data_IF_534764645247
#
_entry.id   IF_534764645247
#
_cell.length_a   1.000
_cell.length_b   1.000
_cell.length_c   1.000
_cell.angle_alpha   90.00
_cell.angle_beta   90.00
_cell.angle_gamma   90.00
#
_symmetry.space_group_name_H-M   'P 1'
#
loop_
_entity.id
_entity.type
_entity.pdbx_description
1 polymer ?
#
# COMPACT_ATOMS: atom_id res chain seq x y z
N UNK A 1 -88.43 97.09 47.59
CA UNK A 1 -89.50 96.68 48.85
C UNK A 1 -88.77 97.17 49.75
N UNK A 2 -89.12 98.91 50.40
CA UNK A 2 -88.28 99.11 51.84
C UNK A 2 -89.53 98.21 52.84
N UNK A 3 -88.87 97.42 53.92
CA UNK A 3 -89.46 96.75 54.68
C UNK A 3 -89.73 97.60 56.17
N UNK A 4 -90.72 97.71 56.36
CA UNK A 4 -90.81 98.88 57.66
C UNK A 4 -89.89 98.32 58.67
N UNK A 5 -88.96 99.29 58.67
CA UNK A 5 -88.07 98.71 60.01
C UNK A 5 -88.28 99.24 61.11
N UNK A 6 -88.76 98.02 61.68
CA UNK A 6 -89.04 97.86 63.63
C UNK A 6 -87.92 98.64 63.94
N UNK A 7 -88.44 99.78 65.33
CA UNK A 7 -87.62 100.11 66.01
C UNK A 7 -86.80 99.11 66.81
N UNK A 8 -85.60 98.52 66.56
CA UNK A 8 -84.65 97.80 66.77
C UNK A 8 -83.93 98.25 68.21
N UNK A 9 -84.92 98.32 69.61
CA UNK A 9 -83.76 99.18 70.68
C UNK A 9 -82.35 97.54 71.06
N UNK A 10 -81.88 98.53 72.08
CA UNK A 10 -80.86 97.70 72.76
C UNK A 10 -81.33 96.29 73.30
N UNK A 11 -82.62 96.15 74.05
CA UNK A 11 -83.24 94.70 74.93
C UNK A 11 -83.82 94.14 73.92
N UNK A 12 -83.88 94.43 72.62
CA UNK A 12 -84.62 93.79 71.37
C UNK A 12 -83.21 92.64 71.00
N UNK A 13 -82.05 92.96 71.12
CA UNK A 13 -80.90 92.12 70.82
C UNK A 13 -81.08 90.94 71.08
N UNK A 14 -81.06 89.78 70.02
CA UNK A 14 -81.03 89.07 69.87
C UNK A 14 -80.37 87.58 68.66
N UNK A 15 -80.39 86.23 68.78
CA UNK A 15 -79.99 85.26 67.80
C UNK A 15 -80.75 85.69 66.77
N UNK A 16 -82.37 86.19 66.86
CA UNK A 16 -83.10 85.68 65.22
C UNK A 16 -82.39 86.68 64.79
N UNK A 17 -82.60 88.17 65.50
CA UNK A 17 -82.21 89.41 64.19
C UNK A 17 -80.63 89.84 64.23
N UNK A 18 -80.09 89.05 64.80
CA UNK A 18 -78.65 89.60 64.61
C UNK A 18 -78.24 89.53 63.11
N UNK A 19 -78.73 88.84 62.66
CA UNK A 19 -78.41 88.93 60.66
C UNK A 19 -78.89 90.21 60.23
N UNK A 20 -79.74 91.34 60.85
CA UNK A 20 -80.39 92.16 60.34
C UNK A 20 -79.53 93.53 60.93
N UNK A 21 -78.93 93.38 62.28
CA UNK A 21 -78.26 94.08 63.41
C UNK A 21 -76.83 94.25 62.93
N UNK A 22 -75.92 93.25 62.87
CA UNK A 22 -74.35 93.63 62.74
C UNK A 22 -74.50 93.25 61.30
N UNK A 23 -74.62 94.60 60.47
CA UNK A 23 -74.18 94.76 58.88
C UNK A 23 -73.45 95.98 59.19
N UNK A 24 -73.22 96.41 58.19
CA UNK A 24 -72.17 97.79 57.73
C UNK A 24 -73.61 98.76 57.73
N UNK A 25 -73.27 99.54 58.76
CA UNK A 25 -74.04 100.60 59.32
C UNK A 25 -74.98 100.50 60.70
N UNK A 26 -75.04 98.69 60.55
CA UNK A 26 -76.57 99.25 61.48
C UNK A 26 -76.44 99.45 62.72
N UNK A 27 -75.05 99.22 63.66
CA UNK A 27 -75.33 99.35 64.78
C UNK A 27 -75.32 101.20 65.10
N UNK A 28 -75.37 102.18 64.30
CA UNK A 28 -75.32 103.32 64.41
C UNK A 28 -76.44 103.95 65.22
N UNK A 29 -77.75 103.22 65.03
CA UNK A 29 -79.21 103.23 65.23
C UNK A 29 -78.91 103.08 66.99
N UNK A 30 -78.50 102.45 67.61
CA UNK A 30 -77.97 101.87 69.17
C UNK A 30 -77.03 102.88 69.59
N UNK A 31 -75.88 103.72 69.22
CA UNK A 31 -75.35 104.44 69.62
C UNK A 31 -76.15 105.94 69.53
N UNK A 32 -76.31 106.23 68.76
CA UNK A 32 -77.44 107.59 68.29
C UNK A 32 -78.75 107.19 69.40
N UNK A 33 -79.35 106.01 69.68
CA UNK A 33 -80.21 105.78 71.03
C UNK A 33 -79.59 106.51 72.47
N UNK A 34 -78.64 105.65 72.46
CA UNK A 34 -77.83 105.94 74.22
C UNK A 34 -77.05 107.15 73.53
N UNK A 35 -76.67 107.96 72.77
CA UNK A 35 -76.42 109.53 72.82
C UNK A 35 -77.50 110.52 73.27
N UNK A 36 -78.50 109.94 72.39
CA UNK A 36 -79.95 110.28 72.66
C UNK A 36 -80.15 110.84 74.31
N UNK A 37 -80.05 109.85 74.90
CA UNK A 37 -80.17 109.28 76.29
C UNK A 37 -78.98 109.92 77.22
N UNK A 38 -77.91 110.14 76.71
CA UNK A 38 -77.07 110.65 77.99
C UNK A 38 -76.57 111.95 77.80
N UNK A 39 -76.94 112.65 76.65
CA UNK A 39 -76.98 114.39 76.43
C UNK A 39 -78.43 114.72 76.66
N UNK A 40 -79.09 114.41 76.64
CA UNK A 40 -80.78 114.50 77.00
C UNK A 40 -80.90 115.59 78.06
N UNK A 41 -79.52 115.47 79.05
CA UNK A 41 -79.43 115.92 80.57
C UNK A 41 -77.99 116.75 80.43
N UNK A 42 -77.89 117.50 81.35
CA UNK A 42 -76.88 118.19 81.65
C UNK A 42 -76.54 118.58 83.27
N UNK A 43 -76.07 117.69 84.28
CA UNK A 43 -76.10 117.33 85.82
C UNK A 43 -74.79 118.55 86.27
N UNK A 44 -75.34 119.55 87.03
CA UNK A 44 -74.49 120.53 87.76
C UNK A 44 -73.36 119.73 88.39
N UNK A 45 -71.95 119.71 88.04
CA UNK A 45 -70.69 119.40 88.12
C UNK A 45 -70.61 120.03 90.08
N UNK A 46 -70.92 121.10 90.49
CA UNK A 46 -70.88 121.84 91.30
C UNK A 46 -71.18 120.64 92.93
N UNK A 47 -72.29 119.98 92.47
CA UNK A 47 -73.18 119.18 93.37
C UNK A 47 -72.84 117.59 93.39
N UNK A 48 -72.79 117.35 94.59
CA UNK A 48 -72.30 115.62 94.75
C UNK A 48 -73.85 114.56 93.86
N UNK A 49 -74.99 115.12 93.55
CA UNK A 49 -75.97 114.31 93.19
C UNK A 49 -75.40 114.69 91.46
N UNK A 50 -75.14 115.66 91.30
CA UNK A 50 -74.87 115.75 90.15
C UNK A 50 -73.75 114.79 89.34
N UNK A 51 -72.66 114.72 90.31
CA UNK A 51 -71.61 114.02 89.90
C UNK A 51 -72.04 113.17 89.81
N UNK A 52 -72.58 112.07 90.70
CA UNK A 52 -73.25 110.85 90.65
C UNK A 52 -74.16 110.14 89.48
N UNK A 53 -74.75 111.08 89.49
CA UNK A 53 -75.57 111.23 87.70
C UNK A 53 -74.51 111.07 86.71
N UNK A 54 -73.58 112.15 86.60
CA UNK A 54 -72.88 111.26 85.49
C UNK A 54 -72.32 110.47 85.51
N UNK A 55 -71.60 110.00 86.72
CA UNK A 55 -71.48 108.74 86.70
C UNK A 55 -72.06 107.33 86.32
N UNK A 56 -73.42 107.87 86.96
CA UNK A 56 -74.31 106.76 86.01
C UNK A 56 -74.78 106.87 84.38
N UNK A 57 -74.92 107.64 84.07
CA UNK A 57 -74.66 108.14 82.60
C UNK A 57 -74.01 107.44 81.78
N UNK A 58 -72.41 107.46 82.52
CA UNK A 58 -71.65 107.09 81.89
C UNK A 58 -71.16 104.93 82.27
N UNK A 59 -72.34 104.81 83.15
CA UNK A 59 -72.63 103.42 83.47
C UNK A 59 -73.36 102.96 82.42
N UNK A 60 -74.79 103.68 82.12
CA UNK A 60 -75.13 103.62 80.95
C UNK A 60 -74.58 103.44 79.81
N UNK A 61 -73.77 103.98 79.41
CA UNK A 61 -73.30 103.98 78.33
C UNK A 61 -72.72 102.60 78.11
N UNK A 62 -71.68 102.19 79.31
CA UNK A 62 -71.00 101.12 79.16
C UNK A 62 -71.63 99.88 79.15
N UNK A 63 -73.28 99.90 79.55
CA UNK A 63 -73.89 98.42 80.14
C UNK A 63 -74.89 98.91 78.36
N UNK A 64 -74.90 99.88 77.79
CA UNK A 64 -75.59 99.52 76.37
C UNK A 64 -74.24 99.31 75.37
N UNK A 65 -72.87 99.62 76.03
CA UNK A 65 -71.99 99.13 74.71
C UNK A 65 -72.04 97.45 74.57
N UNK A 66 -71.64 96.98 75.98
CA UNK A 66 -71.76 95.58 76.45
C UNK A 66 -73.22 94.81 75.76
N UNK A 67 -74.19 95.06 75.94
CA UNK A 67 -75.44 94.87 75.14
C UNK A 67 -75.75 94.60 73.64
N UNK A 68 -74.59 95.49 72.87
CA UNK A 68 -74.70 95.42 71.54
C UNK A 68 -73.41 94.51 71.36
N UNK A 69 -72.49 94.76 72.22
CA UNK A 69 -70.74 94.20 71.47
C UNK A 69 -71.02 92.47 71.62
N UNK A 70 -71.37 91.76 72.91
CA UNK A 70 -71.65 90.79 73.29
C UNK A 70 -72.40 89.64 72.54
N UNK A 71 -73.67 89.86 72.32
CA UNK A 71 -74.32 88.86 71.04
C UNK A 71 -73.54 89.35 69.95
N UNK A 72 -72.82 90.40 69.23
CA UNK A 72 -72.02 90.21 68.15
C UNK A 72 -71.29 89.44 68.01
N UNK A 73 -70.64 89.83 68.88
CA UNK A 73 -68.95 88.76 69.24
C UNK A 73 -69.86 86.98 69.13
N UNK A 74 -71.08 86.80 69.73
CA UNK A 74 -71.31 85.61 69.39
C UNK A 74 -72.13 85.35 67.81
N UNK A 75 -72.55 86.39 67.53
CA UNK A 75 -73.02 86.14 66.24
C UNK A 75 -71.77 85.87 64.94
N UNK A 76 -70.75 86.69 65.60
CA UNK A 76 -69.49 86.46 64.26
C UNK A 76 -68.94 84.94 65.31
N UNK A 77 -68.80 84.36 66.15
CA UNK A 77 -68.46 83.35 65.98
C UNK A 77 -69.10 82.33 65.21
N UNK A 78 -70.38 82.22 65.63
CA UNK A 78 -71.11 81.20 64.65
C UNK A 78 -71.32 81.52 63.13
N UNK A 79 -70.90 82.37 62.73
CA UNK A 79 -70.48 82.88 61.24
C UNK A 79 -69.11 82.51 60.97
N UNK A 80 -68.28 82.29 61.65
CA UNK A 80 -67.02 81.81 61.42
C UNK A 80 -66.85 80.41 61.58
N UNK A 81 -67.98 79.33 62.27
CA UNK A 81 -67.97 78.31 62.67
C UNK A 81 -68.62 77.67 61.46
N UNK A 82 -69.91 78.54 60.67
CA UNK A 82 -70.70 77.63 59.15
C UNK A 82 -69.98 77.07 58.25
N UNK A 83 -69.05 77.92 58.13
CA UNK A 83 -68.24 77.55 56.91
C UNK A 83 -67.72 76.04 56.79
N UNK A 84 -66.88 75.93 58.20
CA UNK A 84 -66.48 74.56 58.61
C UNK A 84 -67.53 73.38 58.70
N UNK A 85 -68.84 74.01 59.53
CA UNK A 85 -70.30 72.75 59.27
C UNK A 85 -70.42 72.63 58.13
N UNK A 86 -70.63 73.53 57.10
CA UNK A 86 -71.16 73.31 55.37
C UNK A 86 -69.78 72.42 54.79
N UNK A 87 -68.66 72.98 55.04
CA UNK A 87 -67.67 72.21 54.15
C UNK A 87 -67.67 70.49 54.64
N UNK A 88 -67.26 70.19 55.96
CA UNK A 88 -67.58 68.63 56.49
C UNK A 88 -68.74 68.13 55.70
N UNK A 89 -70.00 68.63 56.29
CA UNK A 89 -71.11 68.06 55.24
C UNK A 89 -71.17 68.20 53.77
N UNK A 90 -71.05 69.23 52.65
CA UNK A 90 -70.25 68.49 51.64
C UNK A 90 -69.40 67.40 51.35
N UNK A 91 -68.51 67.56 51.95
CA UNK A 91 -67.82 66.32 52.12
C UNK A 91 -68.05 65.19 52.13
N UNK A 92 -68.95 65.11 52.85
CA UNK A 92 -69.51 63.69 53.57
C UNK A 92 -70.96 63.22 52.52
N UNK A 93 -71.65 64.13 52.20
CA UNK A 93 -72.37 64.23 51.31
C UNK A 93 -71.96 63.50 49.95
N UNK A 94 -70.53 64.06 49.18
CA UNK A 94 -69.62 64.04 47.92
C UNK A 94 -69.34 62.61 48.08
N UNK A 95 -68.64 62.24 49.13
CA UNK A 95 -68.07 60.94 49.68
C UNK A 95 -69.18 59.49 49.36
N UNK A 96 -70.43 60.07 50.08
CA UNK A 96 -71.53 59.07 50.21
C UNK A 96 -72.36 58.82 48.75
N UNK A 97 -72.25 60.03 47.81
CA UNK A 97 -72.48 60.22 46.69
C UNK A 97 -71.63 59.26 45.41
N UNK A 98 -70.24 59.61 45.57
CA UNK A 98 -68.96 58.42 44.97
C UNK A 98 -69.55 57.00 45.27
N UNK A 99 -69.34 56.71 46.68
CA UNK A 99 -69.48 55.57 47.20
C UNK A 99 -70.70 54.60 46.35
N UNK A 100 -72.20 55.72 46.52
CA UNK A 100 -72.80 55.02 45.94
C UNK A 100 -72.59 54.42 44.24
N UNK A 101 -72.27 55.52 43.65
CA UNK A 101 -72.27 55.64 42.59
C UNK A 101 -71.09 54.70 42.03
N UNK A 102 -70.28 54.18 42.49
CA UNK A 102 -69.25 52.99 42.60
C UNK A 102 -69.93 51.97 42.70
N UNK A 103 -70.19 51.67 44.07
CA UNK A 103 -71.44 50.46 44.36
C UNK A 103 -72.52 50.14 43.44
N UNK A 104 -73.39 50.99 43.11
CA UNK A 104 -74.40 51.40 41.83
C UNK A 104 -73.65 50.28 40.31
N UNK A 105 -72.29 50.83 40.20
CA UNK A 105 -71.39 50.18 39.13
C UNK A 105 -71.04 49.14 39.09
N UNK A 106 -70.71 49.11 40.12
CA UNK A 106 -69.90 47.44 40.78
C UNK A 106 -70.43 46.19 39.87
N UNK A 107 -71.67 46.17 40.26
CA UNK A 107 -71.99 44.92 39.65
C UNK A 107 -71.71 44.67 37.80
N UNK A 108 -72.03 45.96 37.34
CA UNK A 108 -71.84 45.78 36.03
C UNK A 108 -70.25 46.01 35.56
N UNK A 109 -69.55 46.21 36.29
CA UNK A 109 -68.06 46.22 36.01
C UNK A 109 -67.32 44.70 36.47
N UNK A 110 -67.74 43.89 37.32
CA UNK A 110 -67.80 42.68 37.80
C UNK A 110 -68.29 41.84 36.55
N UNK A 111 -69.25 42.31 35.69
CA UNK A 111 -69.44 41.11 34.50
C UNK A 111 -68.67 41.91 33.35
N UNK A 112 -68.80 42.97 33.25
CA UNK A 112 -67.77 43.48 32.09
C UNK A 112 -66.40 42.50 32.22
N UNK A 113 -65.74 42.66 32.83
CA UNK A 113 -64.78 41.69 33.24
C UNK A 113 -64.94 40.55 33.65
N UNK A 114 -65.52 39.71 33.93
CA UNK A 114 -65.83 38.15 33.68
C UNK A 114 -66.14 38.16 32.22
N UNK A 115 -66.95 38.57 31.95
CA UNK A 115 -67.35 38.96 29.73
C UNK A 115 -65.90 38.95 29.72
N UNK A 116 -65.31 39.82 29.63
CA UNK A 116 -63.53 39.49 28.82
C UNK A 116 -62.77 38.50 29.15
N UNK A 117 -62.91 38.27 30.26
CA UNK A 117 -62.07 36.94 30.56
C UNK A 117 -63.08 35.61 30.33
N UNK A 118 -63.88 35.93 29.92
CA UNK A 118 -64.62 34.57 28.89
C UNK A 118 -63.80 35.09 27.68
N UNK A 119 -63.62 35.61 27.19
CA UNK A 119 -63.20 36.21 25.75
C UNK A 119 -62.15 35.21 25.47
N UNK A 120 -61.23 35.99 26.75
CA UNK A 120 -60.03 36.08 26.51
C UNK A 120 -59.67 34.58 26.57
N UNK A 121 -59.97 33.42 27.77
CA UNK A 121 -59.97 32.29 27.14
C UNK A 121 -60.35 31.57 26.11
N UNK A 122 -61.61 31.99 25.44
CA UNK A 122 -61.47 31.75 23.80
C UNK A 122 -60.56 32.13 22.96
N UNK A 123 -59.91 33.20 23.11
CA UNK A 123 -59.10 33.52 22.02
C UNK A 123 -58.09 33.05 22.25
N UNK A 124 -57.34 32.27 23.66
CA UNK A 124 -56.26 31.87 23.97
C UNK A 124 -56.29 30.57 23.69
N UNK A 125 -57.18 29.83 23.66
CA UNK A 125 -57.41 28.45 23.35
C UNK A 125 -57.37 28.09 22.14
N UNK A 126 -57.56 29.09 21.26
CA UNK A 126 -57.39 29.01 19.99
C UNK A 126 -55.94 29.27 19.73
N UNK A 127 -55.42 30.25 20.25
CA UNK A 127 -53.96 30.29 20.29
C UNK A 127 -53.09 29.27 20.21
N UNK A 128 -53.57 28.54 21.24
CA UNK A 128 -53.18 27.52 21.71
C UNK A 128 -53.28 26.45 20.47
N UNK A 129 -54.28 25.96 20.04
CA UNK A 129 -54.23 25.34 19.09
C UNK A 129 -53.66 25.73 17.42
N UNK A 130 -53.31 26.68 17.83
CA UNK A 130 -52.25 27.44 16.39
C UNK A 130 -50.75 26.96 17.22
N UNK A 131 -50.43 27.27 18.30
CA UNK A 131 -49.27 26.62 18.97
C UNK A 131 -48.32 25.27 18.75
N UNK A 132 -49.38 24.44 18.19
CA UNK A 132 -48.87 23.11 17.97
C UNK A 132 -48.31 23.04 16.90
N UNK A 133 -48.45 24.11 15.88
CA UNK A 133 -47.47 24.12 14.97
C UNK A 133 -46.20 24.65 14.85
N UNK A 134 -45.69 24.99 16.18
CA UNK A 134 -44.93 25.91 16.32
C UNK A 134 -44.05 24.55 17.06
N UNK A 135 -41.88 24.58 16.34
CA UNK A 135 -41.46 23.72 16.92
C UNK A 135 -39.65 24.15 16.65
N UNK A 136 -39.56 24.28 17.89
CA UNK A 136 -37.81 25.04 17.92
C UNK A 136 -36.89 23.96 16.81
N UNK A 137 -37.33 23.02 16.62
CA UNK A 137 -36.20 22.48 15.61
C UNK A 137 -37.60 21.09 14.82
N UNK A 138 -36.77 20.99 13.72
CA UNK A 138 -37.53 19.63 12.71
C UNK A 138 -37.81 18.39 13.92
N UNK A 139 -39.28 18.30 13.97
CA UNK A 139 -39.84 17.50 14.99
C UNK A 139 -40.08 16.03 14.28
N UNK A 140 -39.40 14.86 15.18
CA UNK A 140 -39.95 13.17 14.97
C UNK A 140 -41.08 13.28 14.83
N UNK A 141 -41.27 12.18 13.65
CA UNK A 141 -42.56 11.68 13.17
C UNK A 141 -43.57 10.87 14.60
N UNK A 142 -42.46 11.03 15.82
CA UNK A 142 -43.71 10.20 17.10
C UNK A 142 -44.00 11.61 17.49
N UNK A 143 -43.21 12.47 17.94
CA UNK A 143 -43.46 13.68 18.58
C UNK A 143 -44.66 13.93 17.62
N UNK A 144 -44.71 14.54 16.86
CA UNK A 144 -45.91 15.28 15.79
C UNK A 144 -46.77 14.07 15.90
N UNK A 145 -47.23 13.07 15.94
CA UNK A 145 -48.30 11.75 16.18
C UNK A 145 -48.57 12.08 17.37
N UNK A 146 -47.76 12.53 18.32
CA UNK A 146 -48.30 13.10 19.68
C UNK A 146 -49.00 13.85 19.96
N UNK A 147 -48.06 15.16 19.15
CA UNK A 147 -48.87 16.14 19.25
C UNK A 147 -50.44 16.33 18.22
N UNK A 148 -50.17 15.63 17.52
CA UNK A 148 -51.69 15.32 17.18
C UNK A 148 -52.97 14.55 17.76
N UNK A 149 -52.40 13.81 18.56
CA UNK A 149 -53.36 13.19 19.90
C UNK A 149 -53.59 14.03 20.53
N UNK A 150 -52.65 14.95 21.07
CA UNK A 150 -53.24 16.01 22.08
C UNK A 150 -54.53 16.94 21.70
N UNK A 151 -53.91 17.79 20.23
CA UNK A 151 -54.92 18.27 19.50
C UNK A 151 -56.14 17.82 19.45
N UNK A 152 -56.05 16.37 19.33
CA UNK A 152 -57.58 15.57 18.93
C UNK A 152 -58.22 15.14 20.18
N UNK A 153 -57.40 15.44 21.52
CA UNK A 153 -58.22 15.35 22.98
C UNK A 153 -59.40 16.57 23.63
N UNK A 154 -59.13 17.92 22.42
CA UNK A 154 -59.35 19.66 22.76
C UNK A 154 -60.84 19.36 22.04
N UNK A 155 -61.92 19.35 22.91
CA UNK A 155 -63.10 19.10 22.54
C UNK A 155 -63.53 20.18 22.49
N UNK A 156 -63.73 20.10 20.80
CA UNK A 156 -65.01 21.15 19.82
C UNK A 156 -66.28 21.09 20.11
N UNK A 157 -67.18 21.63 21.14
CA UNK A 157 -68.65 21.94 21.58
C UNK A 157 -69.08 23.26 22.11
N UNK A 158 -70.19 22.73 22.64
CA UNK A 158 -70.82 24.46 22.84
C UNK A 158 -70.07 24.64 24.36
N UNK A 159 -69.15 24.36 24.99
CA UNK A 159 -68.52 25.19 25.73
C UNK A 159 -67.78 26.61 24.92
N UNK A 160 -66.90 26.27 23.82
CA UNK A 160 -66.70 27.06 22.80
C UNK A 160 -67.78 28.58 22.38
N UNK A 161 -68.95 28.61 22.88
CA UNK A 161 -69.90 29.22 22.84
C UNK A 161 -70.04 29.98 21.23
N UNK A 162 -69.71 31.25 20.52
CA UNK A 162 -69.37 32.03 19.54
C UNK A 162 -68.32 32.00 18.81
N UNK A 163 -67.24 31.27 19.69
CA UNK A 163 -65.81 30.88 19.18
C UNK A 163 -65.73 29.81 18.46
N UNK A 164 -67.41 28.57 18.74
CA UNK A 164 -67.12 27.45 18.63
C UNK A 164 -66.82 26.89 17.06
N UNK A 165 -67.47 28.07 16.12
CA UNK A 165 -66.82 27.91 14.44
C UNK A 165 -65.55 27.68 14.40
N UNK A 166 -65.18 29.39 14.53
CA UNK A 166 -63.50 29.14 14.60
C UNK A 166 -62.52 28.37 15.38
N UNK A 167 -62.78 27.97 16.38
CA UNK A 167 -62.19 26.74 17.20
C UNK A 167 -61.97 25.61 16.27
N UNK A 168 -63.42 25.21 16.08
CA UNK A 168 -64.00 23.90 15.07
C UNK A 168 -62.43 23.81 13.67
N UNK A 169 -62.64 25.14 13.11
CA UNK A 169 -61.86 25.53 11.72
C UNK A 169 -60.50 25.51 12.04
N UNK A 170 -60.06 26.08 13.09
CA UNK A 170 -58.56 26.41 13.78
C UNK A 170 -57.87 24.78 14.28
N UNK A 171 -58.58 23.85 14.58
CA UNK A 171 -58.65 22.18 14.77
C UNK A 171 -58.30 21.68 13.61
N UNK A 172 -59.30 21.49 12.76
CA UNK A 172 -59.13 21.06 11.34
C UNK A 172 -57.94 21.40 10.73
N UNK A 173 -57.88 22.57 10.30
CA UNK A 173 -56.76 23.32 9.61
C UNK A 173 -55.15 23.00 10.77
N UNK A 174 -55.03 23.14 11.51
CA UNK A 174 -53.77 22.60 12.37
C UNK A 174 -53.79 21.05 11.83
N UNK A 175 -54.94 20.19 12.43
CA UNK A 175 -54.20 18.93 12.47
C UNK A 175 -54.13 18.44 10.79
N UNK A 176 -54.73 19.46 9.76
CA UNK A 176 -54.68 19.03 8.42
C UNK A 176 -52.77 19.16 8.16
N UNK A 177 -52.44 20.46 8.73
CA UNK A 177 -50.89 20.80 8.53
C UNK A 177 -50.11 19.34 9.02
N UNK A 178 -50.53 19.11 10.53
CA UNK A 178 -49.55 18.30 11.56
C UNK A 178 -49.92 16.99 10.94
N UNK A 179 -51.07 16.46 9.78
CA UNK A 179 -50.88 15.07 9.51
C UNK A 179 -49.94 15.26 7.90
N UNK A 180 -50.01 16.26 7.47
CA UNK A 180 -49.19 16.65 6.50
C UNK A 180 -47.45 16.94 7.12
N UNK A 181 -47.18 17.16 8.22
CA UNK A 181 -45.51 16.90 8.55
C UNK A 181 -44.99 15.52 9.57
N UNK A 182 -46.39 15.00 9.72
CA UNK A 182 -46.50 13.47 10.41
C UNK A 182 -45.66 12.61 8.66
N UNK A 183 -46.54 13.02 7.71
CA UNK A 183 -46.46 11.80 6.35
C UNK A 183 -44.90 12.31 6.02
N UNK A 184 -44.42 13.64 5.61
CA UNK A 184 -43.08 13.72 5.77
C UNK A 184 -41.89 13.06 6.16
N UNK A 185 -42.37 13.57 7.86
CA UNK A 185 -41.07 12.66 8.94
C UNK A 185 -41.47 11.15 8.96
N UNK A 186 -42.29 10.69 8.90
CA UNK A 186 -42.50 9.25 8.38
C UNK A 186 -41.92 8.66 7.47
N UNK A 187 -41.97 9.14 5.84
CA UNK A 187 -41.13 8.98 4.50
C UNK A 187 -39.59 9.02 5.12
N UNK A 188 -39.21 10.36 5.46
CA UNK A 188 -37.99 11.08 5.55
C UNK A 188 -37.22 9.82 6.69
N UNK A 189 -37.67 9.35 7.98
CA UNK A 189 -37.24 8.55 8.89
C UNK A 189 -37.15 7.05 8.15
N UNK A 190 -38.16 6.44 7.63
CA UNK A 190 -38.12 5.44 6.58
C UNK A 190 -37.04 5.43 5.83
N UNK A 191 -36.96 6.24 4.85
CA UNK A 191 -35.46 6.50 4.08
C UNK A 191 -34.08 6.66 4.44
N UNK A 192 -34.09 7.10 5.86
CA UNK A 192 -32.65 7.20 6.29
C UNK A 192 -32.48 5.73 7.15
N UNK A 193 -33.34 5.15 7.28
CA UNK A 193 -33.59 3.51 7.76
C UNK A 193 -33.22 2.70 6.97
N UNK A 194 -33.95 2.62 5.89
CA UNK A 194 -33.30 2.18 4.15
C UNK A 194 -31.73 2.09 4.10
N UNK A 195 -31.13 3.69 3.40
CA UNK A 195 -30.31 3.61 3.57
C UNK A 195 -29.32 3.30 4.37
N UNK A 196 -29.26 3.45 5.77
CA UNK A 196 -28.50 2.36 6.70
C UNK A 196 -28.82 1.32 6.67
N UNK A 197 -29.81 0.44 6.61
CA UNK A 197 -29.88 -0.98 5.90
C UNK A 197 -29.12 -1.73 4.41
N UNK A 198 -29.02 -0.64 3.34
CA UNK A 198 -28.58 -0.48 2.32
C UNK A 198 -27.18 -0.57 2.53
N UNK A 199 -26.28 0.21 3.36
CA UNK A 199 -25.01 0.90 3.50
C UNK A 199 -23.98 -0.57 4.63
N UNK A 200 -25.20 -1.36 5.32
CA UNK A 200 -24.93 -2.55 5.99
C UNK A 200 -25.13 -3.92 5.48
N UNK A 201 -25.45 -3.58 4.39
CA UNK A 201 -25.66 -5.24 3.39
C UNK A 201 -24.47 -4.98 2.29
N UNK A 202 -24.33 -3.54 1.78
CA UNK A 202 -23.14 -3.35 0.98
C UNK A 202 -21.76 -3.28 1.20
N UNK A 203 -21.59 -3.00 2.91
CA UNK A 203 -20.38 -3.26 3.85
C UNK A 203 -20.04 -4.86 3.85
N UNK A 204 -21.44 -5.48 4.30
CA UNK A 204 -21.25 -7.01 4.06
C UNK A 204 -20.90 -7.83 3.23
N UNK A 205 -21.40 -7.48 2.20
CA UNK A 205 -21.08 -7.70 0.75
C UNK A 205 -19.64 -7.61 -0.04
N UNK A 206 -19.17 -6.52 0.48
CA UNK A 206 -17.60 -6.26 0.33
C UNK A 206 -17.03 -6.86 1.32
N UNK A 207 -17.30 -7.13 2.38
CA UNK A 207 -16.41 -8.07 3.18
C UNK A 207 -16.23 -9.08 2.66
N UNK A 208 -17.88 -9.90 1.92
CA UNK A 208 -17.86 -11.27 1.59
C UNK A 208 -16.72 -11.51 0.35
N UNK A 209 -16.93 -10.26 -0.35
CA UNK A 209 -16.43 -10.38 -1.56
C UNK A 209 -14.79 -10.64 -1.51
N UNK A 210 -14.12 -9.41 -0.32
CA UNK A 210 -12.60 -9.37 0.71
C UNK A 210 -12.46 -11.33 0.80
N UNK A 211 -13.47 -11.99 1.67
CA UNK A 211 -13.07 -12.90 1.95
C UNK A 211 -13.18 -14.36 0.59
N UNK A 212 -13.51 -14.03 -0.11
CA UNK A 212 -13.74 -14.62 -1.36
C UNK A 212 -12.65 -14.81 -2.34
N UNK A 213 -11.77 -13.52 -1.92
CA UNK A 213 -10.64 -12.99 -3.02
C UNK A 213 -9.65 -13.82 -2.27
N UNK A 214 -9.72 -13.57 -1.10
CA UNK A 214 -8.60 -14.20 -0.32
C UNK A 214 -8.39 -15.57 -0.77
N UNK A 215 -10.19 -16.49 -0.79
CA UNK A 215 -9.97 -17.91 -0.56
C UNK A 215 -9.48 -18.44 -1.84
N UNK A 216 -9.97 -17.08 -2.94
CA UNK A 216 -9.75 -17.86 -4.54
C UNK A 216 -8.18 -17.52 -4.28
N UNK A 217 -7.01 -16.35 -3.94
CA UNK A 217 -5.49 -16.63 -3.78
C UNK A 217 -5.26 -17.47 -3.14
N UNK A 218 -5.73 -18.44 -1.91
CA UNK A 218 -5.07 -18.94 -1.29
C UNK A 218 -4.99 -20.33 -2.01
N UNK A 219 -6.13 -20.67 -2.45
CA UNK A 219 -7.04 -21.56 -3.12
C UNK A 219 -5.65 -21.80 -4.87
N UNK A 220 -5.83 -20.34 -5.25
CA UNK A 220 -4.78 -20.81 -6.46
C UNK A 220 -2.92 -21.23 -6.44
N UNK A 221 -2.91 -20.15 -5.31
CA UNK A 221 -1.66 -20.53 -4.25
C UNK A 221 -1.12 -21.55 -3.92
N UNK A 222 -1.99 -22.56 -3.46
CA UNK A 222 -2.13 -23.82 -3.37
C UNK A 222 -1.72 -24.72 -4.42
N UNK A 223 -2.55 -24.73 -5.21
CA UNK A 223 -2.49 -25.67 -6.15
C UNK A 223 -1.22 -25.17 -7.24
N UNK A 224 -0.52 -23.75 -7.37
CA UNK A 224 0.76 -23.26 -7.89
C UNK A 224 1.91 -24.35 -6.99
N UNK A 225 1.88 -24.11 -5.74
CA UNK A 225 2.33 -24.61 -4.58
C UNK A 225 2.59 -25.97 -4.86
N UNK A 226 1.26 -26.84 -5.12
CA UNK A 226 1.04 -28.22 -5.36
C UNK A 226 1.41 -28.63 -6.68
N UNK A 227 1.38 -27.95 -7.34
CA UNK A 227 2.28 -28.01 -9.12
C UNK A 227 3.24 -28.03 -9.30
N UNK A 228 3.91 -27.00 -8.81
CA UNK A 228 5.15 -26.88 -8.13
C UNK A 228 5.92 -28.13 -7.62
N UNK A 229 5.28 -28.39 -6.15
CA UNK A 229 6.04 -29.63 -5.95
C UNK A 229 6.16 -30.95 -6.83
N UNK A 230 4.73 -31.20 -7.36
CA UNK A 230 4.77 -32.42 -8.28
C UNK A 230 5.46 -32.25 -9.31
N UNK A 231 6.00 -30.56 -10.09
CA UNK A 231 6.89 -30.99 -11.00
C UNK A 231 8.17 -31.03 -10.44
N UNK A 232 8.77 -30.85 -9.41
CA UNK A 232 10.02 -30.99 -8.63
C UNK A 232 10.03 -32.03 -8.10
N UNK A 233 9.16 -32.97 -7.60
CA UNK A 233 9.32 -34.28 -7.67
C UNK A 233 9.47 -34.98 -8.75
N UNK A 234 8.72 -34.78 -9.93
CA UNK A 234 8.90 -35.44 -11.14
C UNK A 234 10.64 -35.04 -11.78
N UNK A 235 10.84 -33.86 -11.65
CA UNK A 235 11.95 -33.64 -12.11
C UNK A 235 13.21 -34.88 -11.24
N UNK A 236 13.09 -34.46 -9.70
CA UNK A 236 13.56 -35.29 -8.88
C UNK A 236 13.64 -36.83 -9.15
N UNK A 237 13.05 -37.13 -9.48
CA UNK A 237 12.82 -38.51 -10.59
C UNK A 237 13.19 -39.10 -11.61
N UNK A 238 13.05 -37.55 -12.86
CA UNK A 238 14.13 -38.16 -13.89
C UNK A 238 15.37 -37.92 -13.68
N UNK A 239 15.31 -37.04 -13.17
CA UNK A 239 17.08 -36.98 -12.41
C UNK A 239 17.90 -38.45 -11.59
N UNK A 240 16.84 -38.88 -10.96
CA UNK A 240 17.33 -39.93 -10.23
C UNK A 240 17.57 -41.20 -11.27
N UNK A 241 16.45 -41.36 -12.28
CA UNK A 241 17.21 -42.36 -13.05
C UNK A 241 17.68 -41.81 -14.27
N UNK A 242 18.07 -41.30 -14.51
CA UNK A 242 19.34 -40.29 -15.36
C UNK A 242 20.35 -40.73 -14.81
N UNK A 243 20.37 -40.85 -13.88
CA UNK A 243 21.84 -41.02 -12.76
C UNK A 243 21.74 -42.47 -12.37
N UNK A 244 20.80 -43.13 -12.73
CA UNK A 244 20.91 -44.52 -12.44
C UNK A 244 21.60 -45.55 -14.07
N UNK A 245 20.67 -44.80 -15.00
CA UNK A 245 20.98 -44.67 -16.52
C UNK A 245 22.60 -44.43 -16.40
N UNK A 246 23.11 -43.19 -16.22
CA UNK A 246 24.55 -42.95 -16.55
C UNK A 246 25.49 -43.65 -15.66
N UNK A 247 25.03 -43.71 -14.45
CA UNK A 247 25.55 -45.12 -13.78
C UNK A 247 25.50 -46.68 -14.43
N UNK A 248 25.12 -46.65 -14.49
CA UNK A 248 24.85 -48.09 -15.33
C UNK A 248 25.63 -48.21 -16.36
N UNK A 249 25.49 -47.08 -17.27
CA UNK A 249 26.39 -47.21 -18.85
C UNK A 249 27.32 -47.22 -18.25
N UNK A 250 28.26 -46.30 -17.36
CA UNK A 250 29.72 -46.01 -16.55
C UNK A 250 30.10 -47.31 -16.31
N UNK A 251 29.54 -48.23 -15.53
CA UNK A 251 29.46 -49.68 -15.15
C UNK A 251 29.82 -50.38 -16.51
N UNK A 252 28.84 -50.70 -17.56
CA UNK A 252 29.30 -50.72 -18.45
C UNK A 252 30.28 -50.96 -19.13
N UNK A 253 30.66 -49.33 -19.64
CA UNK A 253 31.67 -48.87 -19.65
C UNK A 253 32.90 -49.68 -19.25
N UNK A 254 33.18 -49.14 -17.84
CA UNK A 254 34.59 -49.56 -16.91
C UNK A 254 34.65 -51.25 -17.00
N UNK A 255 32.88 -52.10 -17.54
CA UNK A 255 33.09 -53.43 -17.63
C UNK A 255 33.78 -53.98 -19.19
N UNK A 256 33.22 -53.19 -20.11
CA UNK A 256 33.69 -53.19 -21.52
C UNK A 256 35.68 -52.66 -21.57
N UNK A 257 35.95 -51.65 -21.27
CA UNK A 257 36.97 -51.13 -21.03
C UNK A 257 38.03 -52.16 -20.06
N UNK A 258 37.37 -53.00 -18.88
CA UNK A 258 38.27 -54.17 -18.31
C UNK A 258 38.36 -55.72 -19.05
N UNK A 259 37.25 -55.41 -20.39
CA UNK A 259 37.28 -56.82 -20.81
C UNK A 259 38.40 -56.76 -21.94
N UNK A 260 38.36 -55.31 -22.59
CA UNK A 260 39.37 -54.63 -23.45
C UNK A 260 40.78 -54.76 -23.33
N UNK A 261 41.05 -54.38 -21.79
CA UNK A 261 42.10 -54.38 -21.45
C UNK A 261 42.73 -55.41 -21.00
N UNK A 262 41.89 -57.00 -20.31
CA UNK A 262 41.78 -57.74 -20.35
C UNK A 262 42.65 -59.03 -21.95
N UNK A 263 41.46 -57.95 -22.88
CA UNK A 263 41.82 -58.80 -24.30
C UNK A 263 43.10 -58.34 -24.72
N UNK A 264 44.18 -57.10 -24.67
CA UNK A 264 45.01 -56.68 -24.88
C UNK A 264 46.44 -57.35 -24.06
N UNK A 265 45.92 -57.43 -23.21
CA UNK A 265 46.49 -57.95 -22.06
C UNK A 265 47.35 -59.65 -22.43
N UNK A 266 46.21 -60.46 -22.84
CA UNK A 266 46.31 -61.76 -23.41
C UNK A 266 46.89 -61.64 -24.39
N UNK A 267 46.52 -61.00 -25.53
CA UNK A 267 47.05 -60.47 -26.56
C UNK A 267 48.77 -60.04 -26.39
N UNK A 268 49.18 -59.29 -25.64
CA UNK A 268 50.45 -58.75 -25.24
C UNK A 268 50.91 -60.42 -24.53
N UNK A 269 50.51 -61.26 -24.18
CA UNK A 269 51.49 -62.28 -23.48
C UNK A 269 51.40 -63.17 -24.58
N UNK A 270 50.36 -63.05 -25.76
CA UNK A 270 50.36 -64.12 -26.64
C UNK A 270 51.47 -63.92 -27.68
N UNK A 271 51.53 -62.51 -27.76
CA UNK A 271 52.63 -62.48 -28.43
C UNK A 271 54.40 -62.02 -27.60
N UNK A 272 54.29 -61.65 -26.88
CA UNK A 272 55.38 -62.48 -25.97
C UNK A 272 55.93 -63.39 -26.26
N UNK A 273 55.03 -65.04 -25.75
CA UNK A 273 54.99 -65.98 -25.73
C UNK A 273 55.92 -66.52 -27.88
N UNK A 274 55.20 -65.84 -28.49
CA UNK A 274 55.60 -65.69 -29.77
C UNK A 274 57.34 -65.31 -29.90
N UNK A 275 57.35 -63.87 -29.66
CA UNK A 275 58.72 -63.46 -29.63
C UNK A 275 59.63 -64.10 -29.15
N UNK A 276 59.09 -64.56 -27.84
CA UNK A 276 59.96 -66.29 -26.96
C UNK A 276 60.22 -66.99 -27.78
N UNK A 277 59.38 -67.78 -28.54
CA UNK A 277 59.27 -68.92 -29.47
C UNK A 277 60.53 -68.32 -30.57
N UNK A 278 60.15 -67.54 -31.71
CA UNK A 278 61.17 -67.30 -32.19
C UNK A 278 62.39 -66.79 -31.91
N UNK A 279 62.40 -66.24 -30.51
CA UNK A 279 63.86 -66.17 -30.20
C UNK A 279 64.65 -67.38 -29.54
N UNK A 280 63.56 -68.21 -29.48
CA UNK A 280 63.97 -69.77 -29.06
C UNK A 280 64.30 -70.14 -29.89
N UNK A 281 63.61 -70.07 -31.51
CA UNK A 281 64.01 -71.08 -32.73
C UNK A 281 65.25 -70.24 -33.05
N UNK A 282 65.15 -68.84 -33.12
CA UNK A 282 66.64 -68.32 -33.87
C UNK A 282 68.18 -68.65 -32.76
N UNK A 283 67.88 -68.90 -31.02
CA UNK A 283 68.94 -69.45 -30.75
C UNK A 283 69.25 -70.40 -30.65
N UNK A 284 67.70 -71.69 -30.93
CA UNK A 284 68.39 -73.32 -31.36
C UNK A 284 68.98 -73.11 -33.08
N UNK A 285 68.35 -72.42 -34.18
CA UNK A 285 69.06 -72.59 -35.17
C UNK A 285 70.79 -71.80 -35.25
N UNK A 286 70.97 -70.69 -34.60
CA UNK A 286 72.08 -70.36 -33.96
C UNK A 286 72.83 -71.51 -33.54
N UNK A 287 72.82 -72.08 -32.22
CA UNK A 287 73.14 -72.97 -31.64
C UNK A 287 73.30 -74.43 -32.72
N UNK A 288 72.78 -75.06 -33.47
CA UNK A 288 72.71 -75.82 -34.49
C UNK A 288 73.85 -75.64 -35.75
N UNK A 289 73.76 -74.22 -36.00
CA UNK A 289 74.93 -73.76 -37.63
C UNK A 289 75.94 -73.55 -36.20
N UNK A 290 76.45 -73.08 -34.88
CA UNK A 290 77.66 -73.19 -34.48
C UNK A 290 77.96 -74.78 -34.00
N UNK A 291 77.56 -75.52 -33.89
CA UNK A 291 77.89 -76.88 -33.25
C UNK A 291 78.15 -77.35 -34.54
N UNK A 292 77.51 -76.96 -35.89
CA UNK A 292 77.76 -77.91 -37.36
C UNK A 292 79.44 -77.36 -37.59
N UNK A 293 79.44 -75.59 -37.36
CA UNK A 293 80.66 -75.04 -37.52
C UNK A 293 81.43 -75.54 -36.69
N UNK A 294 81.80 -75.95 -35.51
CA UNK A 294 82.51 -75.77 -34.41
C UNK A 294 83.26 -77.79 -34.79
N UNK A 295 82.16 -78.57 -35.25
CA UNK A 295 82.54 -80.31 -35.81
C UNK A 295 83.11 -80.39 -37.17
N UNK A 296 82.90 -79.59 -38.02
CA UNK A 296 83.81 -79.20 -39.56
C UNK A 296 84.76 -78.58 -38.84
N UNK A 297 85.29 -77.56 -38.22
CA UNK A 297 86.38 -77.48 -37.45
C UNK A 297 87.27 -77.84 -37.18
N UNK A 298 86.78 -79.05 -36.25
CA UNK A 298 87.23 -80.04 -35.55
C UNK A 298 87.86 -81.07 -36.66
N UNK A 299 86.91 -81.70 -37.63
CA UNK A 299 87.21 -82.95 -38.63
C UNK A 299 88.22 -82.00 -39.57
N UNK A 300 88.49 -80.77 -40.19
CA UNK A 300 89.13 -80.35 -41.19
C UNK A 300 90.69 -80.12 -40.49
N UNK A 301 90.74 -79.79 -39.09
CA UNK A 301 91.75 -79.85 -38.73
C UNK A 301 92.56 -81.26 -37.94
N UNK A 302 91.93 -81.80 -37.75
CA UNK A 302 92.87 -83.25 -37.66
C UNK A 302 93.15 -84.00 -39.06
N UNK A 303 92.07 -83.86 -39.82
CA UNK A 303 92.28 -84.24 -41.79
C UNK A 303 94.04 -83.00 -42.39
N UNK A 304 93.93 -81.66 -41.73
CA UNK A 304 94.99 -81.50 -42.34
C UNK A 304 96.43 -81.51 -40.89
N UNK A 305 96.01 -82.01 -39.76
CA UNK A 305 97.40 -82.67 -39.54
C UNK A 305 97.90 -84.08 -39.97
N UNK A 306 96.88 -84.49 -40.57
CA UNK A 306 97.72 -85.89 -40.95
C UNK A 306 97.76 -85.59 -42.53
N UNK A 307 97.53 -85.29 -43.15
CA UNK A 307 98.04 -84.65 -44.48
C UNK A 307 99.41 -83.62 -44.20
N UNK A 308 99.53 -82.67 -43.28
CA UNK A 308 100.95 -82.03 -43.31
C UNK A 308 102.39 -83.25 -42.97
N UNK A 309 101.32 -84.36 -42.05
CA UNK A 309 102.64 -85.06 -42.04
C UNK A 309 102.88 -85.76 -43.15
N UNK A 310 101.93 -86.38 -43.89
CA UNK A 310 102.16 -86.89 -44.91
C UNK A 310 102.88 -86.08 -45.94
N UNK A 311 102.50 -84.87 -46.29
CA UNK A 311 102.86 -84.15 -47.51
C UNK A 311 104.29 -83.52 -46.75
N UNK A 312 104.22 -83.24 -46.17
CA UNK A 312 106.12 -83.26 -45.24
C UNK A 312 106.90 -84.54 -45.54
N UNK A 313 106.42 -85.54 -45.16
CA UNK A 313 107.82 -86.47 -45.96
C UNK A 313 107.57 -87.05 -47.22
N UNK A 314 106.36 -86.83 -48.10
CA UNK A 314 106.67 -86.78 -49.67
C UNK A 314 107.16 -85.49 -50.50
N UNK A 315 106.64 -84.73 -49.53
CA UNK A 315 107.83 -83.27 -50.26
C UNK A 315 109.22 -82.93 -50.02
N UNK A 316 109.59 -83.93 -49.04
CA UNK A 316 111.13 -84.07 -49.10
C UNK A 316 111.90 -85.15 -50.01
N UNK A 317 110.54 -86.26 -50.38
CA UNK A 317 110.90 -86.81 -51.71
C UNK A 317 111.04 -86.59 -52.74
N UNK A 318 109.96 -85.89 -53.03
CA UNK A 318 109.86 -85.13 -54.53
C UNK A 318 110.59 -83.74 -54.87
N UNK A 319 111.43 -83.20 -53.69
CA UNK A 319 112.50 -82.00 -53.74
C UNK A 319 113.81 -83.03 -54.22
N UNK A 320 113.56 -83.40 -53.90
CA UNK A 320 115.19 -84.29 -54.56
C UNK A 320 114.92 -85.14 -55.76
N UNK A 321 113.77 -85.95 -56.28
CA UNK A 321 113.67 -86.37 -57.22
C UNK A 321 113.08 -85.18 -58.51
N UNK A 322 112.79 -84.35 -58.39
CA UNK A 322 112.52 -83.10 -59.07
C UNK A 322 114.30 -82.50 -59.52
N UNK A 323 115.19 -82.58 -58.34
CA UNK A 323 116.32 -81.67 -58.78
C UNK A 323 117.22 -82.79 -59.87
N UNK A 324 116.83 -84.09 -59.35
CA UNK A 324 117.62 -84.72 -60.56
C UNK A 324 116.86 -85.22 -61.84
N UNK A 325 115.45 -85.05 -61.63
CA UNK A 325 114.90 -85.29 -63.43
C UNK A 325 114.91 -83.86 -63.97
N UNK A 326 115.04 -82.60 -63.40
CA UNK A 326 115.19 -81.48 -63.94
C UNK A 326 116.78 -81.30 -64.96
N UNK A 327 117.22 -82.00 -64.17
CA UNK A 327 118.95 -81.56 -64.59
C UNK A 327 118.94 -83.22 -65.84
N UNK A 328 118.20 -84.28 -65.74
CA UNK A 328 118.12 -85.10 -66.64
C UNK A 328 117.16 -84.71 -67.78
N UNK A 329 116.62 -84.19 -67.92
CA UNK A 329 114.93 -84.00 -68.94
C UNK A 329 115.58 -82.63 -69.56
N UNK A 330 117.04 -82.03 -69.57
CA UNK A 330 117.41 -80.84 -70.14
C UNK A 330 118.85 -81.53 -70.76
N UNK A 331 119.16 -82.26 -70.69
CA UNK A 331 120.25 -83.13 -71.58
C UNK A 331 119.16 -84.27 -72.57
N UNK A 332 118.22 -84.97 -72.50
CA UNK A 332 116.95 -85.47 -73.47
C UNK A 332 116.79 -84.81 -74.15
N UNK A 333 116.49 -83.24 -74.27
CA UNK A 333 115.72 -82.04 -74.79
C UNK A 333 116.78 -82.11 -75.84
N UNK A 334 118.18 -81.86 -75.80
CA UNK A 334 119.44 -81.41 -76.33
C UNK A 334 119.93 -82.45 -77.25
N UNK A 335 119.04 -83.90 -76.90
CA UNK A 335 119.60 -85.01 -77.67
C UNK A 335 118.09 -85.12 -78.66
N UNK A 336 116.68 -85.22 -78.43
CA UNK A 336 115.85 -85.57 -79.55
C UNK A 336 116.20 -84.03 -80.65
N UNK A 337 116.69 -82.84 -80.65
CA UNK A 337 116.45 -81.75 -81.25
C UNK A 337 117.75 -82.26 -82.16
N UNK A 338 118.72 -82.98 -82.00
CA UNK A 338 119.76 -83.35 -82.55
C UNK A 338 119.69 -84.51 -83.53
N UNK A 339 118.45 -85.32 -83.28
CA UNK A 339 118.24 -86.63 -84.10
C UNK A 339 116.99 -85.59 -84.91
N UNK A 340 115.75 -84.95 -84.40
CA UNK A 340 115.01 -84.60 -85.51
C UNK A 340 115.57 -83.80 -86.88
N UNK A 341 116.96 -83.43 -86.44
CA UNK A 341 117.17 -82.32 -87.40
C UNK A 341 118.32 -83.45 -88.46
N UNK A 342 118.78 -84.38 -88.12
CA UNK A 342 118.94 -85.61 -89.25
C UNK A 342 118.61 -85.89 -89.98
N UNK A 343 116.94 -86.83 -89.41
CA UNK A 343 116.15 -86.94 -90.26
C UNK A 343 115.54 -86.15 -90.85
N UNK A 344 115.49 -84.70 -90.33
CA UNK A 344 115.06 -83.72 -91.56
C UNK A 344 116.08 -83.70 -92.96
N UNK A 345 117.55 -83.48 -93.17
CA UNK A 345 118.64 -83.84 -93.89
C UNK A 345 118.70 -84.52 -94.32
N UNK A 346 118.70 -86.15 -93.44
CA UNK A 346 118.16 -87.23 -94.64
C UNK A 346 116.75 -87.09 -96.05
N UNK A 347 115.79 -86.77 -95.37
CA UNK A 347 114.51 -86.67 -96.32
C UNK A 347 114.84 -85.84 -97.42
N UNK A 348 115.74 -84.91 -97.01
CA UNK A 348 116.50 -83.80 -98.42
C UNK A 348 116.83 -84.36 -99.06
N UNK A 349 118.17 -85.16 -98.92
CA UNK A 349 119.12 -85.84 -99.26
C UNK A 349 118.40 -87.02 -100.39
N UNK A 350 117.72 -87.79 -99.78
CA UNK A 350 116.47 -89.09 -100.70
C UNK A 350 116.12 -88.34 -101.88
N UNK A 351 115.06 -87.04 -101.36
CA UNK A 351 114.55 -86.20 -102.49
C UNK A 351 115.12 -86.09 -103.59
N UNK A 352 116.14 -85.17 -103.16
CA UNK A 352 117.32 -84.76 -104.21
C UNK A 352 117.74 -86.00 -105.26
N UNK A 353 117.78 -86.56 -104.67
CA UNK A 353 118.77 -88.17 -105.39
C UNK A 353 117.77 -88.42 -106.55
N UNK A 354 116.40 -88.68 -106.05
CA UNK A 354 115.57 -89.18 -106.74
C UNK A 354 115.25 -88.39 -107.32
N UNK A 355 115.17 -87.25 -107.57
CA UNK A 355 114.94 -86.21 -108.75
C UNK A 355 116.15 -86.61 -109.86
N UNK A 356 117.19 -86.60 -109.14
CA UNK A 356 118.41 -86.67 -110.57
C UNK A 356 118.35 -88.01 -111.16
N UNK A 357 117.64 -89.26 -110.72
CA UNK A 357 117.62 -90.17 -111.21
C UNK A 357 116.19 -90.19 -111.94
N UNK A 358 115.48 -89.04 -112.04
CA UNK A 358 114.44 -89.08 -112.71
C UNK A 358 114.51 -88.22 -114.11
N UNK A 359 115.64 -87.76 -114.23
CA UNK A 359 116.16 -86.88 -115.11
C UNK A 359 117.26 -87.87 -115.88
N UNK A 360 117.31 -88.81 -115.85
CA UNK A 360 118.22 -89.45 -116.52
C UNK A 360 119.69 -90.10 -116.08
N UNK A 361 119.59 -89.47 -114.48
CA UNK A 361 121.28 -89.93 -114.21
C UNK A 361 121.21 -91.53 -113.52
N UNK A 362 122.32 -92.05 -113.85
CA UNK A 362 122.07 -93.57 -113.30
C UNK A 362 122.49 -93.55 -111.69
N UNK A 363 121.88 -93.97 -110.41
CA UNK A 363 121.64 -94.03 -109.20
C UNK A 363 123.23 -93.64 -108.32
N UNK A 364 124.41 -94.21 -109.20
CA UNK A 364 125.67 -93.87 -108.56
C UNK A 364 125.90 -92.51 -108.88
N UNK A 365 125.49 -92.47 -110.28
CA UNK A 365 126.02 -90.52 -110.11
C UNK A 365 125.06 -89.48 -109.32
N UNK A 366 123.75 -90.17 -109.39
CA UNK A 366 122.61 -89.28 -108.54
C UNK A 366 123.65 -88.96 -107.34
N UNK A 367 123.63 -89.74 -106.36
CA UNK A 367 124.05 -90.26 -105.25
C UNK A 367 125.29 -89.48 -104.71
N UNK A 368 126.48 -89.68 -105.87
CA UNK A 368 127.73 -88.84 -106.60
C UNK A 368 127.49 -87.28 -106.48
N UNK A 369 126.36 -86.71 -107.20
CA UNK A 369 126.07 -85.63 -107.25
C UNK A 369 125.68 -84.97 -105.88
N UNK A 370 124.69 -86.08 -105.66
CA UNK A 370 123.76 -85.14 -104.15
C UNK A 370 125.32 -84.88 -103.15
N UNK A 371 126.32 -85.75 -102.58
CA UNK A 371 126.94 -86.06 -101.98
C UNK A 371 128.05 -84.47 -102.12
N UNK A 372 128.51 -84.65 -103.38
CA UNK A 372 129.44 -82.99 -103.98
C UNK A 372 129.06 -82.15 -103.74
N UNK A 373 127.57 -81.75 -103.82
CA UNK A 373 126.73 -80.30 -103.48
C UNK A 373 126.51 -80.22 -101.90
N UNK A 374 126.43 -81.25 -101.31
CA UNK A 374 126.12 -81.23 -99.95
C UNK A 374 127.58 -80.67 -99.15
N UNK A 375 128.82 -81.17 -99.72
CA UNK A 375 130.15 -80.96 -99.39
C UNK A 375 130.69 -79.53 -99.63
N UNK A 376 129.95 -78.61 -100.67
CA UNK A 376 130.28 -77.64 -100.82
C UNK A 376 131.44 -77.83 -102.30
N UNK A 377 131.78 -78.74 -102.75
CA UNK A 377 132.58 -79.02 -103.68
C UNK A 377 132.08 -77.73 -105.67
N UNK A 378 131.32 -77.74 -105.40
CA UNK A 378 130.34 -77.64 -107.11
C UNK A 378 129.82 -75.80 -106.33
N UNK A 379 130.59 -74.84 -107.11
CA UNK A 379 130.30 -73.82 -106.69
C UNK A 379 129.30 -73.07 -107.02
N UNK A 380 128.58 -72.20 -106.57
CA UNK A 380 127.23 -70.94 -106.45
C UNK A 380 126.20 -72.50 -106.71
N UNK A 381 126.16 -74.30 -106.22
CA UNK A 381 124.86 -74.30 -105.70
C UNK A 381 125.31 -75.34 -103.99
N UNK A 382 124.18 -75.25 -103.24
CA UNK A 382 124.07 -75.30 -102.53
C UNK A 382 122.75 -76.49 -101.93
N UNK A 383 122.57 -77.34 -100.52
CA UNK A 383 121.37 -77.90 -100.42
C UNK A 383 121.17 -76.86 -99.26
N UNK A 384 119.70 -76.68 -98.75
CA UNK A 384 118.90 -76.02 -98.22
C UNK A 384 118.27 -77.46 -97.19
N UNK A 385 118.35 -77.44 -96.00
CA UNK A 385 117.75 -78.37 -95.24
C UNK A 385 116.47 -77.81 -94.17
#
# INVERSE_FOLDING_TARGET
MLAEQQVITIDDISADNAPAIYVAGGLGQFFDAVKAEVTGEVPDLTTRKGRERIASLAATVSKSKAAVEKPGRDYLRRLKEMPKVVEAELLDFVTKMDNLRDTTRQPLTEWEEAEQARKDKHVDGIQAMKDFLIFEAAPSAAQVAQIIADLELIAINDTWEEFLAEAAQVKDQTLAKLRGILAERTQYEAEQAELVRQRAEAEAQAQRDRDAEIARVAAEQARIQAEQRAQAERDAAARREQELLDQAAAAQRATEQAARDAEAAAERQRLQLELQAEQAERHAAQAKADQLAAEQRAEQERLASIRRQEEAVERARLDEVARANAAADEILRQQQAREADKAHKGAIYKAAKEAFIQHGMTEECARLAVKLVASGLIPSMSIQY
#
